data_IF_520425043035
#
_entry.id   IF_520425043035
#
_cell.length_a   1.000
_cell.length_b   1.000
_cell.length_c   1.000
_cell.angle_alpha   90.00
_cell.angle_beta   90.00
_cell.angle_gamma   90.00
#
_symmetry.space_group_name_H-M   'P 1'
#
loop_
_entity.id
_entity.type
_entity.pdbx_description
1 polymer ?
#
# COMPACT_ATOMS: atom_id res chain seq x y z
N UNK A 1 28.06 -3.44 -25.08
CA UNK A 1 27.19 -2.76 -23.49
C UNK A 1 27.99 -1.42 -23.41
N UNK A 2 27.61 -0.67 -23.80
CA UNK A 2 28.57 0.71 -22.83
C UNK A 2 28.78 0.70 -21.30
N UNK A 3 29.39 0.17 -20.56
CA UNK A 3 29.53 1.15 -19.08
C UNK A 3 29.07 2.20 -19.15
N UNK A 4 27.86 3.01 -18.74
CA UNK A 4 27.33 4.22 -18.25
C UNK A 4 28.14 4.64 -17.30
N UNK A 5 29.44 5.65 -17.43
CA UNK A 5 29.98 6.03 -16.32
C UNK A 5 28.91 6.76 -14.95
N UNK A 6 28.64 6.26 -14.13
CA UNK A 6 28.12 6.60 -13.27
C UNK A 6 28.80 7.64 -12.51
N UNK A 7 27.79 8.70 -12.62
CA UNK A 7 28.61 10.74 -11.98
C UNK A 7 28.83 10.39 -10.51
N UNK A 8 27.43 10.54 -9.48
CA UNK A 8 27.61 9.93 -8.46
C UNK A 8 27.36 8.76 -7.97
N UNK A 9 27.66 8.09 -6.70
CA UNK A 9 27.12 6.51 -5.97
C UNK A 9 25.97 7.32 -4.68
N UNK A 10 25.33 6.73 -4.88
CA UNK A 10 24.50 6.53 -3.90
C UNK A 10 24.55 5.66 -2.67
N UNK A 11 24.65 6.75 -1.79
CA UNK A 11 25.88 5.56 -0.50
C UNK A 11 24.54 4.94 -0.30
N UNK A 12 25.23 3.05 0.12
CA UNK A 12 24.67 2.65 0.96
C UNK A 12 23.81 2.42 2.06
N UNK A 13 24.24 3.23 2.88
CA UNK A 13 23.40 3.15 4.24
C UNK A 13 22.23 4.47 3.94
N UNK A 14 22.07 4.95 2.99
CA UNK A 14 20.30 5.23 2.67
C UNK A 14 19.69 4.61 2.29
N UNK A 15 19.75 3.22 2.11
CA UNK A 15 19.23 2.34 1.84
C UNK A 15 17.79 3.05 0.85
N UNK A 16 16.50 2.18 1.08
CA UNK A 16 15.25 2.89 0.73
C UNK A 16 14.65 3.98 1.15
N UNK A 17 15.38 4.83 2.19
CA UNK A 17 14.97 6.27 2.60
C UNK A 17 14.46 7.07 1.41
N UNK A 18 15.08 7.17 0.79
CA UNK A 18 14.84 8.11 -0.62
C UNK A 18 13.20 7.92 -1.16
N UNK A 19 12.77 6.66 -1.23
CA UNK A 19 11.96 6.49 -1.54
C UNK A 19 10.68 5.65 -0.52
N UNK A 20 10.98 5.80 0.28
CA UNK A 20 10.13 6.46 1.93
C UNK A 20 9.43 7.33 1.62
N UNK A 21 10.32 8.06 1.38
CA UNK A 21 9.82 9.56 1.27
C UNK A 21 9.13 10.27 -0.14
N UNK A 22 9.40 9.43 -0.84
CA UNK A 22 8.70 9.85 -2.42
C UNK A 22 7.27 9.25 -2.69
N UNK A 23 7.37 8.26 -1.92
CA UNK A 23 6.03 7.77 -1.44
C UNK A 23 5.42 8.00 -0.40
N UNK A 24 5.51 8.84 0.62
CA UNK A 24 5.10 9.40 1.74
C UNK A 24 4.30 10.83 1.12
N UNK A 25 5.30 11.54 0.05
CA UNK A 25 4.77 12.58 -0.99
C UNK A 25 3.93 12.06 -1.86
N UNK A 26 4.11 11.39 -2.36
CA UNK A 26 2.81 10.92 -3.43
C UNK A 26 1.60 10.67 -2.46
N UNK A 27 1.70 9.74 -1.30
CA UNK A 27 0.01 9.42 -0.90
C UNK A 27 -0.38 10.75 -0.50
N UNK A 28 0.55 12.05 -0.41
CA UNK A 28 0.00 13.29 0.64
C UNK A 28 -0.69 13.94 -0.77
N UNK A 29 -0.17 13.97 -1.75
CA UNK A 29 -0.33 14.00 -2.93
C UNK A 29 -1.67 14.03 -3.83
N UNK A 30 -1.71 12.29 -3.66
CA UNK A 30 -3.05 11.78 -4.08
C UNK A 30 -4.12 12.26 -3.39
N UNK A 31 -3.94 12.33 -1.85
CA UNK A 31 -5.44 12.59 -0.73
C UNK A 31 -5.81 14.05 -0.25
N UNK A 32 -4.84 14.22 -0.13
CA UNK A 32 -4.82 16.03 -0.29
C UNK A 32 -4.75 17.14 -1.14
N UNK A 33 -4.24 16.84 -2.41
CA UNK A 33 -4.45 17.53 -3.57
C UNK A 33 -6.13 17.80 -3.58
N UNK A 34 -5.92 19.23 -4.47
CA UNK A 34 -7.48 20.06 -4.56
C UNK A 34 -8.15 19.32 -6.06
N UNK A 35 -8.01 18.48 -6.38
CA UNK A 35 -8.17 18.15 -7.74
C UNK A 35 -6.94 16.99 -8.53
N UNK A 36 -6.86 15.89 -7.74
CA UNK A 36 -5.94 14.83 -7.89
C UNK A 36 -6.45 13.80 -8.78
N UNK A 37 -8.10 14.03 -9.81
CA UNK A 37 -7.86 13.37 -10.82
C UNK A 37 -8.03 14.04 -12.14
N UNK A 38 -7.91 15.59 -12.06
CA UNK A 38 -7.30 16.72 -12.89
C UNK A 38 -6.59 15.99 -13.90
N UNK A 39 -6.74 15.74 -15.10
CA UNK A 39 -5.77 15.12 -16.08
C UNK A 39 -4.95 15.90 -16.47
N UNK A 40 -4.41 17.30 -16.78
CA UNK A 40 -3.67 18.06 -16.32
C UNK A 40 -2.62 18.72 -15.67
N UNK A 41 -3.23 18.26 -14.37
CA UNK A 41 -2.04 18.72 -12.75
C UNK A 41 -1.66 16.61 -13.03
N UNK A 42 -2.34 16.18 -13.31
CA UNK A 42 -1.67 14.86 -13.45
C UNK A 42 -0.69 14.47 -14.43
N UNK A 43 -0.79 14.57 -15.51
CA UNK A 43 0.31 14.90 -16.32
C UNK A 43 1.51 15.83 -16.55
N UNK A 44 0.96 17.05 -15.61
CA UNK A 44 2.74 17.57 -14.82
C UNK A 44 3.11 16.87 -13.60
N UNK A 45 2.40 16.18 -12.66
CA UNK A 45 3.03 15.94 -11.85
C UNK A 45 3.96 14.16 -12.65
N UNK A 46 3.12 13.93 -13.27
CA UNK A 46 3.64 12.24 -14.03
C UNK A 46 5.04 12.61 -14.77
N UNK A 47 5.21 14.09 -16.01
CA UNK A 47 6.18 14.34 -16.64
C UNK A 47 6.86 15.11 -15.38
N UNK A 48 6.65 15.40 -14.23
CA UNK A 48 8.11 15.74 -13.47
C UNK A 48 8.38 14.65 -12.50
N UNK A 49 7.81 13.90 -12.13
CA UNK A 49 8.34 12.51 -11.46
C UNK A 49 9.34 11.94 -12.22
N UNK A 50 8.73 11.63 -13.89
CA UNK A 50 9.50 10.98 -14.92
C UNK A 50 10.79 11.91 -14.92
N UNK A 51 10.79 13.21 -15.64
CA UNK A 51 11.69 14.05 -15.74
C UNK A 51 12.87 13.59 -14.14
N UNK A 52 12.17 13.40 -12.89
CA UNK A 52 13.37 13.66 -11.52
C UNK A 52 13.52 12.10 -11.63
N UNK A 53 13.06 11.09 -12.47
CA UNK A 53 13.52 10.04 -12.02
C UNK A 53 14.79 9.33 -13.32
N UNK A 54 14.37 10.07 -14.47
CA UNK A 54 15.44 9.99 -16.01
C UNK A 54 16.63 10.41 -15.35
N UNK A 55 16.37 12.21 -14.81
CA UNK A 55 17.77 13.00 -14.13
C UNK A 55 18.94 12.34 -13.25
N UNK A 56 18.30 11.60 -12.15
CA UNK A 56 18.67 10.49 -11.12
C UNK A 56 19.17 9.19 -11.84
N UNK A 57 18.69 8.55 -12.55
CA UNK A 57 18.96 7.36 -13.19
C UNK A 57 20.30 7.59 -14.12
N UNK A 58 20.30 9.13 -14.65
CA UNK A 58 21.87 9.72 -15.55
C UNK A 58 22.66 9.97 -14.73
N UNK A 59 22.44 10.19 -13.43
CA UNK A 59 23.59 10.87 -12.37
C UNK A 59 24.07 9.80 -11.23
N UNK A 60 22.98 8.95 -11.21
CA UNK A 60 23.44 8.01 -10.18
C UNK A 60 23.36 6.69 -10.48
N UNK A 61 23.26 6.09 -11.98
CA UNK A 61 22.86 5.12 -12.22
C UNK A 61 21.33 4.61 -12.50
N UNK A 62 20.86 3.84 -13.51
CA UNK A 62 19.91 3.12 -13.41
C UNK A 62 19.22 1.82 -12.31
N UNK A 63 20.51 0.98 -11.77
CA UNK A 63 20.32 -0.11 -11.26
C UNK A 63 20.04 0.90 -9.30
N UNK A 64 20.77 1.45 -8.82
CA UNK A 64 20.84 1.82 -7.69
C UNK A 64 20.04 2.89 -7.92
N UNK A 65 19.38 3.74 -8.93
CA UNK A 65 18.44 4.37 -8.78
C UNK A 65 16.83 3.64 -8.37
N UNK A 66 16.46 3.02 -8.97
CA UNK A 66 15.64 2.24 -9.00
C UNK A 66 15.26 1.12 -7.88
N UNK A 67 16.35 0.80 -7.66
CA UNK A 67 16.54 0.05 -6.03
C UNK A 67 16.21 0.84 -4.98
N UNK A 68 16.72 2.00 -4.54
CA UNK A 68 16.99 2.98 -3.82
C UNK A 68 16.59 4.34 -3.18
N UNK A 69 15.77 4.50 -5.00
CA UNK A 69 15.14 6.23 -4.65
C UNK A 69 13.93 5.98 -5.47
N UNK A 70 13.65 5.67 -6.30
CA UNK A 70 12.48 5.41 -7.10
C UNK A 70 11.25 4.22 -6.22
N UNK A 71 10.23 5.33 -6.30
CA UNK A 71 9.17 4.58 -4.90
C UNK A 71 7.95 3.75 -5.40
N UNK A 72 8.04 3.37 -7.20
CA UNK A 72 7.31 2.17 -7.29
C UNK A 72 7.99 1.27 -7.78
N UNK A 73 9.25 1.50 -8.20
CA UNK A 73 10.30 0.39 -8.27
C UNK A 73 10.41 -0.60 -7.17
N UNK A 74 10.82 0.02 -5.81
CA UNK A 74 10.80 0.06 -4.72
C UNK A 74 9.65 -1.00 -4.48
N UNK A 75 8.28 -0.20 -4.67
CA UNK A 75 6.47 -1.19 -3.92
C UNK A 75 7.00 -2.07 -4.56
N UNK A 76 6.84 -2.23 -6.23
CA UNK A 76 6.67 -3.49 -7.38
C UNK A 76 7.71 -4.84 -7.15
N UNK A 77 8.83 -4.02 -6.55
CA UNK A 77 10.15 -5.19 -5.76
C UNK A 77 9.29 -5.69 -4.82
N UNK A 78 8.74 -5.03 -3.96
CA UNK A 78 8.08 -5.78 -2.67
C UNK A 78 6.95 -6.36 -3.20
N UNK A 79 6.10 -6.48 -3.94
CA UNK A 79 4.71 -6.62 -4.50
C UNK A 79 5.05 -8.33 -4.78
N UNK A 80 6.44 -8.14 -5.62
CA UNK A 80 6.96 -9.71 -6.12
C UNK A 80 7.28 -10.51 -5.02
N UNK A 81 7.84 -10.64 -4.01
CA UNK A 81 8.19 -10.73 -2.75
C UNK A 81 7.22 -11.99 -2.51
N UNK A 82 5.43 -11.50 -3.01
CA UNK A 82 4.22 -12.49 -2.58
C UNK A 82 3.79 -13.32 -3.62
N UNK A 83 4.73 -13.56 -4.69
CA UNK A 83 4.81 -14.50 -5.49
C UNK A 83 4.89 -15.88 -4.77
N UNK A 84 3.93 -17.14 -5.52
CA UNK A 84 4.11 -18.37 -4.72
C UNK A 84 5.25 -18.74 -5.87
N UNK A 85 6.20 -18.78 -6.65
CA UNK A 85 7.27 -19.44 -6.86
C UNK A 85 8.61 -18.33 -7.03
N UNK A 86 9.49 -19.04 -7.22
CA UNK A 86 11.34 -18.65 -7.02
C UNK A 86 11.87 -19.52 -7.60
N UNK A 87 12.27 -19.64 -9.08
CA UNK A 87 12.97 -20.87 -9.61
C UNK A 87 12.34 -22.05 -9.82
N UNK A 88 12.87 -22.73 -9.39
CA UNK A 88 12.19 -24.51 -10.05
C UNK A 88 11.49 -24.57 -8.45
N UNK A 89 11.01 -23.52 -6.98
CA UNK A 89 10.36 -23.66 -5.87
C UNK A 89 9.54 -23.18 -6.11
N UNK A 90 8.42 -23.78 -5.06
CA UNK A 90 6.77 -23.59 -5.06
C UNK A 90 6.64 -23.50 -3.66
N UNK A 91 5.94 -22.28 -3.01
CA UNK A 91 5.37 -22.19 -1.75
C UNK A 91 4.40 -21.46 -1.20
N UNK A 92 3.73 -21.42 -0.21
CA UNK A 92 3.33 -20.58 0.08
C UNK A 92 3.72 -18.65 -0.66
N UNK A 93 2.37 -18.08 -0.59
CA UNK A 93 2.27 -16.66 -1.23
C UNK A 93 3.12 -16.09 -0.34
N UNK A 94 4.10 -15.27 -0.48
CA UNK A 94 5.25 -14.59 0.41
C UNK A 94 6.11 -14.75 1.58
N UNK A 95 6.34 -16.39 0.98
CA UNK A 95 7.04 -17.21 2.12
C UNK A 95 8.79 -16.43 1.34
N UNK A 96 8.96 -15.36 0.57
CA UNK A 96 10.30 -14.94 -0.05
C UNK A 96 10.56 -13.93 1.00
N UNK A 97 9.50 -13.43 1.70
CA UNK A 97 9.25 -12.21 2.53
C UNK A 97 10.33 -12.89 4.16
N UNK A 98 10.02 -14.45 3.86
CA UNK A 98 10.48 -14.72 5.02
C UNK A 98 12.61 -14.97 4.99
N UNK A 99 12.36 -15.32 3.63
CA UNK A 99 14.03 -15.44 3.29
C UNK A 99 14.94 -14.44 2.90
N UNK A 100 14.12 -13.44 2.61
CA UNK A 100 14.88 -12.45 2.66
C UNK A 100 15.48 -11.66 3.61
N UNK A 101 16.63 -11.74 3.83
CA UNK A 101 17.42 -11.06 5.15
C UNK A 101 17.99 -9.22 5.10
N UNK A 102 17.93 -9.15 3.86
CA UNK A 102 18.24 -7.42 3.36
C UNK A 102 17.50 -6.54 3.68
N UNK A 103 15.96 -6.81 4.05
CA UNK A 103 15.30 -5.83 5.13
C UNK A 103 16.07 -5.14 6.09
N UNK A 104 15.65 -3.61 6.08
CA UNK A 104 16.21 -2.50 6.94
C UNK A 104 14.95 -2.22 7.55
N UNK A 105 15.03 -1.37 8.38
CA UNK A 105 14.06 -0.21 9.02
C UNK A 105 13.34 0.64 7.87
N UNK A 106 14.15 0.91 6.78
CA UNK A 106 13.20 1.59 5.69
C UNK A 106 12.27 0.52 4.80
N UNK A 107 12.42 -0.28 4.65
CA UNK A 107 11.72 -1.01 4.08
C UNK A 107 10.70 -1.57 5.04
N UNK A 108 10.78 -1.10 6.37
CA UNK A 108 9.78 -1.96 7.32
C UNK A 108 8.56 -0.19 7.21
N UNK A 109 9.48 1.08 7.37
CA UNK A 109 8.29 2.20 7.36
C UNK A 109 7.66 2.06 6.17
N UNK A 110 8.08 1.61 5.32
CA UNK A 110 7.61 1.74 3.59
C UNK A 110 6.37 1.29 3.51
N UNK A 111 6.08 -0.06 4.01
CA UNK A 111 5.26 -0.81 4.45
C UNK A 111 4.15 -0.32 5.19
N UNK A 112 4.72 -0.10 6.42
CA UNK A 112 3.85 1.14 6.86
C UNK A 112 3.33 1.80 6.63
N UNK A 113 4.09 2.45 5.79
CA UNK A 113 3.14 3.76 4.93
C UNK A 113 2.55 3.62 3.86
N UNK A 114 2.67 2.82 3.02
CA UNK A 114 1.23 1.90 2.07
C UNK A 114 0.45 1.35 2.83
N UNK A 115 0.28 0.77 4.14
CA UNK A 115 -0.91 -0.11 4.89
C UNK A 115 -1.03 1.65 5.34
N UNK A 116 -1.27 2.07 6.35
CA UNK A 116 -1.26 3.49 6.99
C UNK A 116 -2.34 4.41 5.79
N UNK A 117 -1.68 4.79 4.66
CA UNK A 117 -1.93 5.69 3.75
C UNK A 117 -3.35 4.87 3.17
N UNK A 118 -2.90 3.59 2.55
CA UNK A 118 -4.27 2.80 2.09
C UNK A 118 -6.10 2.84 3.10
N UNK A 119 -5.33 2.65 4.79
CA UNK A 119 -5.93 2.28 5.43
C UNK A 119 -6.97 3.91 5.86
N UNK A 120 -6.06 5.29 5.45
CA UNK A 120 -6.47 6.35 6.28
C UNK A 120 -7.58 6.87 4.31
N UNK A 121 -6.81 6.27 3.61
CA UNK A 121 -7.57 6.78 2.38
C UNK A 121 -9.06 5.69 2.38
N UNK A 122 -9.08 5.15 2.80
CA UNK A 122 -10.77 4.36 2.87
C UNK A 122 -11.13 5.41 4.42
N UNK A 123 -10.63 5.92 5.19
CA UNK A 123 -11.54 6.65 6.28
C UNK A 123 -11.18 7.62 6.06
N UNK A 124 -10.85 8.45 5.75
CA UNK A 124 -10.65 10.19 5.49
C UNK A 124 -12.25 10.83 4.90
N UNK A 125 -12.56 9.79 3.77
CA UNK A 125 -14.13 10.12 3.58
C UNK A 125 -15.25 9.73 4.27
N UNK A 126 -15.48 8.77 5.11
CA UNK A 126 -16.33 8.82 6.05
C UNK A 126 -16.85 9.49 6.96
N UNK A 127 -18.63 9.37 6.97
CA UNK A 127 -18.77 10.55 7.68
C UNK A 127 -18.53 10.54 8.97
N UNK A 128 -17.88 9.56 9.46
CA UNK A 128 -17.39 9.65 11.33
C UNK A 128 -16.40 10.41 11.24
N UNK A 129 -15.04 10.29 10.18
CA UNK A 129 -14.34 11.44 10.38
C UNK A 129 -14.45 12.27 10.11
N UNK A 130 -15.26 12.85 8.86
CA UNK A 130 -15.79 14.50 9.04
C UNK A 130 -15.92 14.82 9.91
N UNK A 131 -16.89 14.46 10.67
CA UNK A 131 -17.63 14.34 12.14
C UNK A 131 -16.73 14.85 12.94
N UNK A 132 -15.89 13.68 13.23
CA UNK A 132 -14.58 14.54 14.28
C UNK A 132 -13.62 15.54 14.13
N UNK A 133 -13.59 15.63 12.84
CA UNK A 133 -12.69 17.21 12.63
C UNK A 133 -13.93 18.36 11.93
N UNK A 134 -15.35 17.92 12.79
CA UNK A 134 -15.71 19.25 12.69
C UNK A 134 -16.45 19.47 11.19
N UNK A 135 -16.38 18.56 10.43
CA UNK A 135 -16.91 19.08 9.07
C UNK A 135 -17.78 18.29 8.99
N UNK A 136 -19.31 18.94 8.15
CA UNK A 136 -20.77 18.73 7.89
C UNK A 136 -20.50 17.84 6.85
N UNK A 137 -20.56 16.61 6.49
CA UNK A 137 -20.37 15.94 5.42
C UNK A 137 -21.46 16.26 4.30
N UNK A 138 -22.71 16.56 4.59
CA UNK A 138 -24.01 17.14 4.03
C UNK A 138 -23.60 18.83 3.40
N UNK A 139 -22.84 19.08 3.69
CA UNK A 139 -22.36 20.55 3.73
C UNK A 139 -21.35 21.11 1.85
N UNK A 140 -21.08 19.26 1.99
CA UNK A 140 -20.16 19.46 0.95
C UNK A 140 -19.03 20.37 0.36
N UNK A 141 -17.97 20.23 1.90
CA UNK A 141 -16.92 21.27 1.49
C UNK A 141 -15.88 20.96 0.46
N UNK A 142 -15.76 22.15 0.07
CA UNK A 142 -14.39 22.08 -1.07
C UNK A 142 -13.24 21.56 -0.48
N UNK A 143 -12.48 20.55 -1.23
CA UNK A 143 -11.02 19.83 -1.15
C UNK A 143 -10.03 21.15 -0.12
N UNK A 144 -10.00 22.01 -0.87
CA UNK A 144 -9.61 23.46 -0.12
C UNK A 144 -9.34 23.50 1.49
N UNK A 145 -10.44 23.08 1.85
CA UNK A 145 -10.90 23.28 3.39
C UNK A 145 -9.87 22.32 4.14
N UNK A 146 -10.44 20.90 3.38
CA UNK A 146 -9.60 19.31 3.50
C UNK A 146 -8.32 19.68 3.88
N UNK A 147 -7.43 20.04 2.92
CA UNK A 147 -6.34 19.70 3.00
C UNK A 147 -5.22 19.36 4.22
N UNK A 148 -5.39 20.68 5.25
CA UNK A 148 -4.48 20.45 6.32
C UNK A 148 -5.05 19.49 6.95
N UNK A 149 -6.44 19.05 7.31
CA UNK A 149 -6.83 17.93 8.26
C UNK A 149 -6.62 16.57 7.32
N UNK A 150 -6.60 16.62 6.20
CA UNK A 150 -6.14 14.97 5.48
C UNK A 150 -4.82 15.02 5.43
N UNK A 151 -3.96 16.34 5.18
CA UNK A 151 -2.12 15.79 5.53
C UNK A 151 -1.97 15.16 7.09
N UNK A 152 -2.83 16.01 7.77
CA UNK A 152 -2.21 15.85 9.60
C UNK A 152 -3.20 14.61 10.00
N UNK A 153 -4.18 14.01 9.18
CA UNK A 153 -4.98 12.80 9.61
C UNK A 153 -4.04 11.39 9.00
N UNK A 154 -3.42 11.88 7.57
CA UNK A 154 -2.66 10.48 7.18
C UNK A 154 -1.21 10.47 7.65
N UNK A 155 -0.23 11.76 7.93
CA UNK A 155 0.57 11.40 8.66
C UNK A 155 0.58 10.77 10.14
N UNK A 156 -0.25 11.53 10.78
CA UNK A 156 -0.65 11.01 11.84
C UNK A 156 -0.97 9.69 11.99
N UNK A 157 -1.83 8.91 11.16
CA UNK A 157 -2.07 7.37 11.04
C UNK A 157 -1.09 6.94 10.86
N UNK A 158 0.43 7.09 9.91
CA UNK A 158 1.32 6.74 9.48
C UNK A 158 2.57 6.48 10.94
N UNK A 159 2.31 7.31 11.54
CA UNK A 159 2.98 7.78 13.12
C UNK A 159 2.22 6.64 13.74
N UNK A 160 0.93 6.99 13.76
CA UNK A 160 -0.09 6.09 15.29
C UNK A 160 0.09 4.42 14.63
N UNK A 161 0.23 3.78 13.58
CA UNK A 161 0.20 2.92 13.04
C UNK A 161 1.17 2.14 12.88
N UNK A 162 2.50 3.14 13.18
CA UNK A 162 3.91 2.77 13.96
C UNK A 162 4.34 2.47 15.38
N UNK A 163 4.06 3.34 15.56
CA UNK A 163 3.92 3.31 17.00
C UNK A 163 3.00 1.98 17.78
N UNK A 164 1.87 2.00 16.91
CA UNK A 164 1.33 1.00 17.70
C UNK A 164 1.75 -0.42 17.22
N UNK A 165 2.09 -0.73 16.06
CA UNK A 165 3.30 -1.97 15.61
C UNK A 165 4.50 -2.31 16.70
N UNK A 166 5.09 -0.87 16.84
CA UNK A 166 6.54 -0.92 17.87
C UNK A 166 5.69 -1.32 19.17
N UNK A 167 4.84 -0.82 19.65
CA UNK A 167 4.07 -1.77 21.09
C UNK A 167 4.22 -3.22 20.98
N UNK A 168 3.18 -2.94 19.92
CA UNK A 168 2.95 -5.06 19.54
C UNK A 168 4.42 -6.22 19.34
N UNK A 169 5.14 -5.32 19.00
CA UNK A 169 6.40 -5.89 18.54
C UNK A 169 7.16 -6.09 20.31
N UNK A 170 6.88 -4.82 20.94
CA UNK A 170 8.03 -4.98 22.51
C UNK A 170 7.09 -5.77 23.54
N UNK A 171 5.83 -5.72 23.24
CA UNK A 171 5.18 -6.44 24.18
C UNK A 171 5.48 -8.14 24.10
N UNK A 172 5.70 -8.46 22.92
CA UNK A 172 5.52 -10.14 22.48
C UNK A 172 7.06 -10.20 23.15
N UNK A 173 8.09 -9.62 22.57
CA UNK A 173 9.82 -9.70 23.10
C UNK A 173 10.07 -9.71 24.92
N UNK A 174 8.94 -9.29 25.20
CA UNK A 174 8.86 -9.13 27.36
C UNK A 174 8.54 -10.45 27.45
N UNK A 175 7.54 -11.45 26.70
CA UNK A 175 7.31 -12.70 27.51
C UNK A 175 8.10 -13.85 26.78
N UNK A 176 9.36 -13.58 26.21
CA UNK A 176 9.85 -14.85 25.54
C UNK A 176 11.27 -14.34 26.28
N UNK A 177 11.83 -15.96 26.09
CA UNK A 177 13.14 -16.08 27.04
C UNK A 177 14.59 -15.88 26.45
N UNK A 178 13.95 -16.21 24.77
CA UNK A 178 15.24 -15.75 24.02
C UNK A 178 15.30 -14.49 23.68
N UNK A 179 16.57 -14.30 23.67
CA UNK A 179 17.22 -12.40 23.49
C UNK A 179 16.68 -12.66 22.25
N UNK A 180 15.72 -11.72 21.99
CA UNK A 180 15.31 -11.19 20.59
C UNK A 180 15.74 -10.02 20.98
N UNK A 181 16.32 -9.42 19.86
CA UNK A 181 16.32 -7.38 19.89
C UNK A 181 15.17 -6.90 18.85
N UNK A 182 14.83 -5.69 19.26
CA UNK A 182 13.43 -5.35 19.29
C UNK A 182 13.58 -4.64 18.13
N UNK A 183 14.74 -4.14 17.32
CA UNK A 183 14.97 -3.62 15.71
C UNK A 183 14.60 -4.67 14.60
N UNK A 184 15.16 -5.99 15.07
CA UNK A 184 14.81 -7.01 14.39
C UNK A 184 13.63 -7.42 14.29
N UNK A 185 12.80 -8.14 15.16
CA UNK A 185 11.50 -8.61 15.76
C UNK A 185 10.48 -7.08 14.81
N UNK A 186 10.62 -6.32 15.04
CA UNK A 186 9.89 -4.76 14.53
C UNK A 186 10.24 -4.89 12.89
N UNK A 187 11.34 -5.05 12.69
CA UNK A 187 11.39 -5.04 10.68
C UNK A 187 10.74 -6.44 10.19
N UNK A 188 11.00 -7.26 10.94
CA UNK A 188 10.93 -8.73 10.45
C UNK A 188 9.22 -8.80 10.42
N UNK A 189 8.56 -8.03 11.63
CA UNK A 189 6.90 -7.96 11.73
C UNK A 189 6.52 -7.12 10.75
N UNK A 190 6.95 -6.02 10.58
CA UNK A 190 6.41 -5.17 9.64
C UNK A 190 6.63 -5.16 8.32
N UNK A 191 7.66 -6.01 7.88
CA UNK A 191 7.62 -6.56 6.63
C UNK A 191 6.08 -7.87 6.13
N UNK A 192 5.76 -8.90 7.22
CA UNK A 192 4.67 -9.51 7.34
C UNK A 192 3.56 -9.09 7.16
N UNK A 193 2.94 -7.49 7.08
CA UNK A 193 1.84 -6.52 6.82
C UNK A 193 1.86 -6.34 5.66
N UNK A 194 2.66 -6.81 4.80
CA UNK A 194 2.65 -6.40 3.00
C UNK A 194 1.91 -7.21 3.09
N UNK A 195 0.92 -8.28 2.49
CA UNK A 195 -0.47 -8.84 2.25
C UNK A 195 -1.17 -8.03 2.14
N UNK A 196 -1.19 -7.39 3.75
CA UNK A 196 -3.01 -6.40 4.40
C UNK A 196 -2.81 -5.41 3.13
N UNK A 197 -1.53 -4.65 3.24
CA UNK A 197 -1.56 -3.20 2.23
C UNK A 197 -2.39 -4.10 0.87
N UNK A 198 -1.57 -4.62 0.39
CA UNK A 198 -2.53 -4.91 -0.98
C UNK A 198 -3.71 -5.65 -0.89
N UNK A 199 -3.92 -6.15 -0.22
CA UNK A 199 -5.53 -6.89 0.02
C UNK A 199 -6.63 -5.85 0.24
N UNK A 200 -6.16 -5.18 0.70
CA UNK A 200 -6.78 -3.24 1.17
C UNK A 200 -6.93 -2.04 0.03
N UNK A 201 -5.84 -2.30 -0.76
CA UNK A 201 -5.59 -1.66 -1.55
C UNK A 201 -6.60 -2.30 -3.08
N UNK A 202 -6.21 -3.29 -2.95
CA UNK A 202 -7.18 -4.10 -3.88
C UNK A 202 -8.70 -3.98 -3.92
N UNK A 203 -8.83 -3.89 -2.57
CA UNK A 203 -10.24 -3.90 -1.65
C UNK A 203 -10.71 -2.67 -2.25
N UNK A 204 -10.32 -1.81 -1.74
CA UNK A 204 -10.83 -0.57 -1.89
C UNK A 204 -10.62 -0.16 -3.04
N UNK A 205 -9.56 -0.33 -3.81
CA UNK A 205 -10.05 0.27 -5.53
C UNK A 205 -10.73 -0.57 -6.10
N UNK A 206 -11.33 -1.72 -5.38
CA UNK A 206 -12.06 -2.52 -6.64
C UNK A 206 -13.08 -1.98 -7.65
N UNK A 207 -14.06 -1.51 -7.02
CA UNK A 207 -15.00 -0.97 -7.71
C UNK A 207 -14.44 0.02 -9.06
N UNK A 208 -13.75 1.23 -7.98
CA UNK A 208 -12.94 2.33 -9.30
C UNK A 208 -12.38 1.41 -10.51
N UNK A 209 -11.50 0.29 -10.38
CA UNK A 209 -10.88 -0.46 -11.02
C UNK A 209 -12.24 -0.91 -12.14
N UNK A 210 -13.23 -1.65 -11.79
CA UNK A 210 -14.24 -1.69 -12.62
C UNK A 210 -14.76 -0.96 -13.83
N UNK A 211 -14.87 0.24 -13.18
CA UNK A 211 -15.59 1.49 -14.07
C UNK A 211 -13.95 2.39 -14.59
N UNK A 212 -13.40 2.26 -14.19
CA UNK A 212 -11.91 3.60 -14.84
C UNK A 212 -11.39 2.33 -16.19
N UNK A 213 -11.24 0.81 -15.63
CA UNK A 213 -10.79 0.16 -17.00
C UNK A 213 -11.63 0.13 -18.00
N UNK A 214 -12.89 0.16 -18.61
CA UNK A 214 -13.28 0.63 -19.56
C UNK A 214 -13.13 1.56 -20.19
N UNK A 215 -12.72 2.90 -18.86
CA UNK A 215 -12.29 4.33 -20.05
C UNK A 215 -11.10 3.85 -20.58
N UNK A 216 -9.84 3.26 -20.24
CA UNK A 216 -8.93 2.56 -20.30
C UNK A 216 -8.57 2.03 -21.79
N UNK A 217 -9.49 1.10 -21.45
CA UNK A 217 -9.84 0.16 -23.21
C UNK A 217 -10.51 0.78 -23.82
N UNK A 218 -10.95 1.87 -24.08
CA UNK A 218 -11.65 2.62 -24.67
C UNK A 218 -10.75 3.91 -25.11
N UNK A 219 -9.82 4.18 -24.28
CA UNK A 219 -8.42 5.30 -24.91
C UNK A 219 -7.71 4.68 -25.59
N UNK A 220 -7.35 3.08 -25.42
CA UNK A 220 -6.49 2.45 -26.55
C UNK A 220 -6.95 2.30 -27.86
N UNK A 221 -7.78 2.13 -27.57
CA UNK A 221 -8.85 1.58 -28.70
C UNK A 221 -8.94 3.10 -29.92
N UNK A 222 -8.80 4.45 -29.30
CA UNK A 222 -8.58 5.27 -29.87
C UNK A 222 -7.96 6.29 -28.93
N UNK A 223 -6.37 6.05 -29.55
CA UNK A 223 -5.42 7.12 -28.33
C UNK A 223 -5.16 8.17 -28.88
N UNK A 224 -5.44 8.87 -30.06
CA UNK A 224 -5.26 10.08 -30.04
C UNK A 224 -6.40 10.99 -30.92
N UNK A 225 -7.67 10.52 -30.35
CA UNK A 225 -9.09 10.68 -30.70
C UNK A 225 -9.19 11.50 -31.88
N UNK A 226 -8.70 10.16 -33.07
CA UNK A 226 -8.93 10.41 -34.26
C UNK A 226 -9.64 9.66 -35.07
N UNK A 227 -11.10 9.17 -33.72
CA UNK A 227 -12.43 8.32 -34.69
C UNK A 227 -11.59 6.42 -34.90
N UNK A 228 -10.46 6.51 -34.42
CA UNK A 228 -9.76 4.71 -34.37
C UNK A 228 -10.77 4.05 -33.84
N UNK A 229 -11.14 2.68 -34.39
CA UNK A 229 -11.76 1.47 -33.73
C UNK A 229 -10.62 0.83 -33.84
N UNK A 230 -9.57 0.54 -32.96
CA UNK A 230 -8.55 -0.45 -33.36
C UNK A 230 -9.41 -1.91 -32.69
N UNK A 231 -9.53 -1.94 -31.96
CA UNK A 231 -10.17 -3.12 -31.20
C UNK A 231 -11.80 -3.87 -31.50
N UNK A 232 -12.53 -2.66 -32.27
CA UNK A 232 -14.16 -2.82 -32.97
C UNK A 232 -14.61 -3.11 -32.31
N UNK A 233 -14.39 -1.78 -31.10
CA UNK A 233 -15.42 -1.94 -29.86
C UNK A 233 -16.37 -0.90 -30.30
N UNK A 234 -16.42 -0.04 -31.10
CA UNK A 234 -17.73 1.36 -31.49
C UNK A 234 -17.62 2.34 -30.64
N UNK A 235 -18.60 2.87 -30.33
CA UNK A 235 -18.32 3.88 -29.11
C UNK A 235 -18.78 3.45 -27.86
N UNK A 236 -18.40 3.08 -27.23
CA UNK A 236 -18.37 2.20 -25.98
C UNK A 236 -19.01 2.95 -24.76
N UNK A 237 -19.87 3.52 -23.92
CA UNK A 237 -20.19 4.62 -23.38
C UNK A 237 -19.69 3.40 -21.92
N UNK A 238 -19.23 4.48 -21.01
CA UNK A 238 -19.12 3.58 -19.56
C UNK A 238 -20.27 2.76 -19.13
N UNK A 239 -20.06 1.68 -18.38
CA UNK A 239 -21.31 0.86 -18.09
C UNK A 239 -21.28 0.77 -16.67
N UNK A 240 -22.13 1.56 -15.83
CA UNK A 240 -22.05 1.60 -14.12
C UNK A 240 -23.25 1.09 -13.77
N UNK A 241 -24.35 0.35 -14.75
CA UNK A 241 -25.67 -0.18 -14.08
C UNK A 241 -25.34 -1.45 -13.51
N UNK A 242 -24.41 -2.36 -13.71
CA UNK A 242 -24.06 -3.26 -13.18
C UNK A 242 -23.86 -3.01 -11.73
N UNK A 243 -23.65 -2.06 -11.00
CA UNK A 243 -23.83 -1.48 -9.91
C UNK A 243 -24.86 -1.26 -9.17
N UNK A 244 -25.69 -1.39 -9.94
CA UNK A 244 -27.29 -1.12 -9.72
C UNK A 244 -28.23 -2.50 -9.16
N UNK A 245 -27.72 -3.36 -9.75
CA UNK A 245 -28.32 -4.79 -9.49
C UNK A 245 -27.17 -5.46 -8.57
N UNK A 246 -28.65 -6.06 -7.26
CA UNK A 246 -28.09 -6.16 -5.90
C UNK A 246 -27.40 -7.49 -6.28
N UNK A 247 -27.65 -8.75 -6.82
CA UNK A 247 -26.68 -9.47 -7.31
C UNK A 247 -25.28 -9.61 -7.10
N UNK A 248 -24.79 -8.26 -8.09
CA UNK A 248 -23.55 -7.95 -8.59
C UNK A 248 -22.93 -7.09 -7.79
N UNK A 249 -23.77 -6.23 -6.60
CA UNK A 249 -23.19 -5.82 -5.62
C UNK A 249 -22.45 -6.98 -4.71
N UNK A 250 -23.74 -7.66 -4.66
CA UNK A 250 -23.53 -8.89 -3.33
C UNK A 250 -22.11 -9.87 -3.78
N UNK A 251 -22.13 -9.53 -5.04
CA UNK A 251 -20.72 -10.72 -5.65
C UNK A 251 -19.44 -9.35 -5.09
N UNK A 252 -19.30 -8.15 -5.41
CA UNK A 252 -18.39 -7.43 -5.26
C UNK A 252 -17.90 -7.36 -3.87
N UNK A 253 -19.18 -6.79 -3.08
CA UNK A 253 -18.67 -6.89 -1.66
C UNK A 253 -18.24 -7.77 -1.01
N UNK A 254 -18.70 -8.91 -1.26
CA UNK A 254 -17.81 -10.52 -0.83
C UNK A 254 -16.40 -10.53 -1.46
N UNK A 255 -15.88 -10.02 -2.96
CA UNK A 255 -15.09 -10.26 -3.29
C UNK A 255 -13.82 -9.46 -2.79
N UNK A 256 -14.09 -8.12 -2.20
CA UNK A 256 -13.82 -7.50 -1.45
C UNK A 256 -13.46 -7.46 0.07
N UNK A 257 -13.97 -7.79 0.61
CA UNK A 257 -14.30 -8.14 2.13
C UNK A 257 -13.60 -9.87 2.29
N UNK A 258 -13.90 -11.02 1.05
CA UNK A 258 -12.57 -12.15 1.17
C UNK A 258 -11.34 -11.40 0.86
N UNK A 259 -11.02 -10.80 0.28
CA UNK A 259 -9.60 -9.97 0.08
C UNK A 259 -9.40 -9.69 1.27
N UNK A 260 -9.94 -8.71 1.77
CA UNK A 260 -8.94 -8.20 3.24
C UNK A 260 -9.01 -9.26 4.04
N UNK A 261 -9.92 -10.41 4.40
CA UNK A 261 -9.58 -11.72 5.39
C UNK A 261 -8.68 -12.03 4.74
N UNK A 262 -8.69 -12.91 3.84
CA UNK A 262 -7.30 -13.63 2.99
C UNK A 262 -5.78 -12.83 3.16
N UNK A 263 -6.11 -11.94 2.74
CA UNK A 263 -5.00 -10.92 3.29
C UNK A 263 -4.32 -11.21 5.07
N UNK A 264 -4.98 -10.62 5.39
CA UNK A 264 -4.72 -11.06 7.34
C UNK A 264 -4.56 -12.35 7.16
N UNK A 265 -5.50 -13.68 6.85
CA UNK A 265 -4.81 -14.61 7.02
C UNK A 265 -3.69 -15.04 6.93
N UNK A 266 -3.34 -14.81 5.16
CA UNK A 266 -2.18 -14.73 5.02
C UNK A 266 -0.69 -13.98 5.76
N UNK A 267 -1.16 -12.99 6.20
CA UNK A 267 -0.37 -12.04 7.17
C UNK A 267 0.37 -12.92 8.18
N UNK A 268 -1.07 -13.29 9.33
CA UNK A 268 -1.18 -14.02 10.65
C UNK A 268 -0.06 -15.08 10.21
N UNK A 269 -0.41 -15.94 9.06
CA UNK A 269 0.65 -16.85 8.60
C UNK A 269 2.43 -17.10 8.77
N UNK A 270 2.35 -15.59 8.02
CA UNK A 270 3.53 -15.18 7.61
C UNK A 270 4.63 -14.82 9.28
N UNK A 271 3.12 -14.24 9.67
CA UNK A 271 3.68 -13.89 11.32
C UNK A 271 4.18 -15.00 12.42
N UNK A 272 3.80 -16.23 12.14
CA UNK A 272 3.56 -17.20 12.85
C UNK A 272 5.26 -17.55 12.44
N UNK A 273 5.07 -17.85 10.91
CA UNK A 273 6.72 -18.31 10.54
C UNK A 273 8.00 -17.45 10.75
N UNK A 274 7.56 -16.37 10.90
CA UNK A 274 8.57 -15.53 11.80
C UNK A 274 8.90 -15.37 12.87
N UNK A 275 8.05 -15.62 13.41
CA UNK A 275 8.40 -16.08 15.14
C UNK A 275 9.17 -17.42 15.24
N UNK A 276 8.08 -18.24 14.83
CA UNK A 276 9.31 -19.89 14.63
C UNK A 276 10.97 -19.30 13.86
N UNK A 277 10.97 -18.37 13.19
CA UNK A 277 12.71 -18.26 12.86
C UNK A 277 13.24 -17.49 13.84
N UNK A 278 12.52 -16.62 14.97
CA UNK A 278 12.88 -15.91 15.73
C UNK A 278 13.16 -16.46 17.38
N UNK A 279 12.59 -18.05 17.41
CA UNK A 279 12.71 -17.85 18.74
C UNK A 279 12.58 -19.41 18.59
N UNK A 280 12.98 -20.55 19.74
CA UNK A 280 13.19 -21.87 19.62
C UNK A 280 11.64 -22.32 20.44
N UNK A 281 11.68 -22.01 21.27
CA UNK A 281 10.22 -22.33 22.06
C UNK A 281 8.93 -22.05 21.38
N UNK A 282 8.06 -23.52 21.44
CA UNK A 282 6.59 -23.44 21.34
C UNK A 282 5.90 -22.27 22.00
N UNK A 283 5.98 -21.88 23.13
CA UNK A 283 5.49 -21.00 23.83
C UNK A 283 6.02 -20.06 23.39
N UNK A 284 7.31 -19.90 23.14
CA UNK A 284 7.87 -18.18 22.92
C UNK A 284 7.93 -17.59 21.49
N UNK A 285 7.38 -18.64 20.73
CA UNK A 285 6.48 -18.38 19.57
C UNK A 285 4.85 -17.21 19.53
N UNK A 286 4.34 -18.63 20.38
CA UNK A 286 2.38 -17.39 20.63
C UNK A 286 3.14 -16.13 21.03
N UNK A 287 3.86 -16.28 22.62
CA UNK A 287 4.23 -15.22 22.88
C UNK A 287 5.10 -13.64 21.84
N UNK A 288 5.60 -14.27 21.13
CA UNK A 288 6.00 -13.21 20.13
C UNK A 288 5.43 -12.68 19.62
N UNK A 289 4.64 -13.54 18.72
CA UNK A 289 3.39 -13.00 17.92
C UNK A 289 2.02 -12.51 18.87
N UNK A 290 1.73 -12.59 19.72
CA UNK A 290 0.51 -12.52 20.43
C UNK A 290 0.16 -10.94 20.29
N UNK A 291 1.12 -10.01 20.41
CA UNK A 291 0.81 -8.82 20.82
C UNK A 291 0.18 -8.27 18.79
N UNK A 292 1.01 -8.56 17.67
CA UNK A 292 0.97 -8.38 16.54
C UNK A 292 -0.19 -9.18 16.14
N UNK A 293 -0.95 -10.55 16.59
CA UNK A 293 -2.35 -11.18 16.16
C UNK A 293 -3.09 -10.59 16.50
N UNK A 294 -2.81 -9.69 17.90
CA UNK A 294 -4.44 -9.05 18.43
C UNK A 294 -4.44 -7.82 17.38
N UNK A 295 -3.23 -6.71 17.20
CA UNK A 295 -3.41 -6.31 16.31
C UNK A 295 -4.42 -6.27 14.77
N UNK A 296 -3.50 -7.52 14.08
CA UNK A 296 -3.96 -8.10 13.21
C UNK A 296 -5.47 -8.26 12.88
N UNK A 297 -6.17 -8.95 14.14
CA UNK A 297 -7.28 -9.00 14.60
C UNK A 297 -8.23 -7.82 14.63
N UNK A 298 -7.77 -6.76 15.18
CA UNK A 298 -8.13 -5.55 15.15
C UNK A 298 -8.34 -4.41 13.92
N UNK A 299 -6.81 -5.14 12.96
CA UNK A 299 -7.32 -4.18 11.96
C UNK A 299 -8.21 -4.99 10.88
N UNK A 300 -8.37 -6.18 11.21
CA UNK A 300 -9.39 -7.03 9.99
C UNK A 300 -10.71 -6.22 10.21
N UNK A 301 -11.08 -6.00 11.52
CA UNK A 301 -12.55 -5.55 11.97
C UNK A 301 -12.37 -4.07 11.30
N UNK A 302 -11.54 -3.35 12.12
CA UNK A 302 -11.59 -2.03 11.22
C UNK A 302 -11.66 -2.08 9.93
N UNK A 303 -10.74 -3.11 9.01
CA UNK A 303 -10.72 -3.05 7.74
C UNK A 303 -12.43 -2.93 7.15
N UNK A 304 -13.07 -4.44 7.70
CA UNK A 304 -14.79 -4.22 7.28
C UNK A 304 -15.31 -3.30 7.15
N UNK A 305 -15.21 -2.67 8.32
CA UNK A 305 -16.06 -1.70 8.86
C UNK A 305 -15.68 -0.39 7.75
N UNK A 306 -14.18 -0.19 7.32
CA UNK A 306 -14.16 0.70 6.84
C UNK A 306 -14.72 0.49 5.20
N UNK A 307 -14.91 -0.64 4.59
CA UNK A 307 -16.06 -0.94 3.92
C UNK A 307 -17.42 -1.07 4.13
N UNK A 308 -17.89 -0.83 4.94
CA UNK A 308 -19.31 -0.96 5.43
C UNK A 308 -19.43 0.18 5.91
N UNK A 309 -18.91 1.42 6.05
CA UNK A 309 -18.71 2.60 6.50
C UNK A 309 -19.54 3.66 5.11
N UNK A 310 -20.40 4.33 5.60
CA UNK A 310 -21.35 5.31 4.71
C UNK A 310 -19.84 6.68 4.58
N UNK A 311 -20.10 6.50 3.30
CA UNK A 311 -19.04 7.71 2.42
C UNK A 311 -19.56 9.39 2.39
N UNK A 312 -18.99 10.17 2.52
CA UNK A 312 -19.01 11.59 1.87
C UNK A 312 -19.10 11.39 0.70
N UNK A 313 -19.35 11.78 -0.74
CA UNK A 313 -18.74 11.91 -1.85
C UNK A 313 -18.38 12.66 -2.33
#
# INVERSE_FOLDING_TARGET
>A
MSEHRVILNLPSRLSIWPAVVLMAAFQGFVLADTAPNDPDRLAVFALGYWALTLGGMTVFGREAWLKQVECFSVLFALIGLIRMGRSNRLGLPGWQLLQDRDHDLSHAIFVVIILAAGSFDGLYETFWWLAKIGVNPLEYPGRTALIMPTLIGLYGSILLLTIILAVAAFSGIKWVKDPVPFKAAFIRFAITLLPIAIGYHFAHYFVTFLVQIQIVVAGLADPLAQGWNLFGLGSRRVLVGFLTVPENVKIIWFTQAGMVVMSHVLAVVLCHRTAEALVSSRRDVVMLQLGLSILMIFYTIFGLWLLASPRGA
#
